data_IF_551385857772
#
_entry.id   IF_551385857772
#
_cell.length_a   1.000
_cell.length_b   1.000
_cell.length_c   1.000
_cell.angle_alpha   90.00
_cell.angle_beta   90.00
_cell.angle_gamma   90.00
#
_symmetry.space_group_name_H-M   'P 1'
#
loop_
_entity.id
_entity.type
_entity.pdbx_description
1 polymer ?
#
# COMPACT_ATOMS: atom_id res chain seq x y z
N UNK A 1 0.95 19.12 14.08
CA UNK A 1 2.12 18.48 13.40
C UNK A 1 3.30 18.79 12.55
N UNK A 2 4.43 18.60 12.49
CA UNK A 2 5.68 18.87 11.79
C UNK A 2 5.28 18.62 10.16
N UNK A 3 6.19 19.63 9.48
CA UNK A 3 5.09 19.05 8.30
C UNK A 3 6.66 18.15 8.03
N UNK A 4 7.81 17.85 8.49
CA UNK A 4 8.36 16.64 8.12
C UNK A 4 7.86 15.50 8.22
N UNK A 5 7.10 15.28 9.50
CA UNK A 5 6.43 13.94 10.53
C UNK A 5 5.57 13.54 9.32
N UNK A 6 4.76 14.26 8.87
CA UNK A 6 3.40 14.14 7.53
C UNK A 6 3.95 13.49 6.17
N UNK A 7 5.32 14.21 6.31
CA UNK A 7 6.07 13.41 5.01
C UNK A 7 6.41 12.47 5.25
N UNK A 8 7.11 11.97 6.09
CA UNK A 8 7.79 10.71 6.62
C UNK A 8 6.29 9.63 6.90
N UNK A 9 5.25 10.30 7.37
CA UNK A 9 4.14 9.20 7.25
C UNK A 9 3.57 8.76 5.87
N UNK A 10 3.38 9.66 5.13
CA UNK A 10 3.03 9.74 3.95
C UNK A 10 4.29 8.84 3.04
N UNK A 11 5.20 9.01 3.05
CA UNK A 11 6.16 8.30 2.63
C UNK A 11 6.03 6.66 2.91
N UNK A 12 6.17 6.22 4.17
CA UNK A 12 5.87 5.11 4.60
C UNK A 12 4.42 4.01 4.27
N UNK A 13 3.49 5.36 4.89
CA UNK A 13 1.86 4.46 4.24
C UNK A 13 2.17 4.18 2.66
N UNK A 14 3.09 4.78 1.98
CA UNK A 14 2.61 4.95 0.04
C UNK A 14 3.79 3.47 -0.11
N UNK A 15 4.52 2.86 0.71
CA UNK A 15 5.32 1.94 0.66
C UNK A 15 4.91 0.45 -0.13
N UNK A 16 3.24 0.03 0.92
CA UNK A 16 3.07 -1.29 0.46
C UNK A 16 2.53 -0.85 -1.27
N UNK A 17 1.66 0.32 -1.63
CA UNK A 17 1.43 0.37 -2.68
C UNK A 17 2.49 0.25 -3.58
N UNK A 18 3.43 1.27 -3.56
CA UNK A 18 4.64 1.05 -4.07
C UNK A 18 5.21 0.00 -4.33
N UNK A 19 4.74 -1.04 -3.90
CA UNK A 19 5.58 -2.52 -3.92
C UNK A 19 4.47 -3.45 -5.13
N UNK A 20 3.32 -2.91 -5.07
CA UNK A 20 2.44 -3.77 -5.39
C UNK A 20 3.03 -2.87 -6.87
N UNK A 21 2.93 -1.90 -7.25
CA UNK A 21 3.43 -1.59 -8.84
C UNK A 21 3.91 -1.79 -9.05
N UNK A 22 5.78 -2.04 -8.55
CA UNK A 22 6.87 -3.00 -8.69
C UNK A 22 6.56 -3.87 -9.43
N UNK A 23 5.63 -4.79 -9.02
CA UNK A 23 5.42 -6.33 -9.15
C UNK A 23 4.38 -5.93 -10.28
N UNK A 24 3.57 -5.50 -10.81
CA UNK A 24 2.78 -4.84 -11.56
C UNK A 24 3.69 -4.46 -12.88
N UNK A 25 4.74 -3.67 -12.60
CA UNK A 25 5.74 -3.16 -13.68
C UNK A 25 6.52 -3.99 -14.22
N UNK A 26 7.30 -5.08 -13.34
CA UNK A 26 7.93 -6.20 -13.93
C UNK A 26 6.96 -7.22 -14.70
N UNK A 27 5.36 -7.54 -14.48
CA UNK A 27 4.63 -8.25 -15.44
C UNK A 27 4.49 -7.43 -16.74
N UNK A 28 4.43 -6.43 -17.02
CA UNK A 28 4.09 -5.46 -18.03
C UNK A 28 5.51 -5.48 -18.85
N UNK A 29 5.16 -6.03 -20.59
CA UNK A 29 5.94 -5.88 -21.18
C UNK A 29 5.70 -4.44 -21.49
N UNK A 30 5.57 -3.41 -22.04
CA UNK A 30 5.52 -2.34 -22.23
C UNK A 30 4.53 -1.41 -21.58
N UNK A 31 4.55 -0.83 -20.10
CA UNK A 31 3.95 0.29 -19.52
C UNK A 31 3.46 1.22 -20.34
N UNK A 32 1.87 1.18 -20.37
CA UNK A 32 1.85 2.74 -21.24
C UNK A 32 1.67 3.64 -19.96
N UNK A 33 2.44 4.53 -19.60
CA UNK A 33 1.87 5.79 -18.92
C UNK A 33 0.39 6.07 -18.37
N UNK A 34 -0.58 5.98 -19.61
CA UNK A 34 -1.41 6.32 -19.21
C UNK A 34 -2.56 5.25 -18.33
N UNK A 35 -1.89 3.60 -18.24
CA UNK A 35 -1.98 2.78 -17.28
C UNK A 35 -1.19 3.19 -16.17
N UNK A 36 -0.32 3.42 -15.89
CA UNK A 36 0.58 3.92 -14.86
C UNK A 36 -0.03 4.89 -13.89
N UNK A 37 -0.63 6.36 -14.71
CA UNK A 37 -1.27 7.12 -14.24
C UNK A 37 -2.77 6.54 -13.96
N UNK A 38 -3.34 5.60 -14.43
CA UNK A 38 -4.54 5.33 -13.85
C UNK A 38 -4.65 4.43 -12.70
N UNK A 39 -3.94 3.55 -12.56
CA UNK A 39 -3.21 3.04 -11.56
C UNK A 39 -2.96 3.85 -10.24
N UNK A 40 -2.06 4.30 -10.77
CA UNK A 40 -1.38 5.55 -9.44
C UNK A 40 -2.24 6.28 -8.92
N UNK A 41 -3.59 7.07 -10.06
CA UNK A 41 -4.68 7.93 -9.51
C UNK A 41 -5.84 6.61 -8.47
N UNK A 42 -6.32 5.49 -9.13
CA UNK A 42 -6.86 4.98 -8.00
C UNK A 42 -6.32 4.46 -6.73
N UNK A 43 -4.89 4.10 -6.88
CA UNK A 43 -4.33 3.67 -5.54
C UNK A 43 -4.44 4.93 -4.66
N UNK A 44 -4.15 6.31 -5.05
CA UNK A 44 -3.97 7.50 -4.52
C UNK A 44 -5.42 7.89 -4.12
N UNK A 45 -5.92 7.68 -4.41
CA UNK A 45 -7.77 7.89 -4.24
C UNK A 45 -7.99 7.43 -2.83
N UNK A 46 -7.91 6.01 -3.18
CA UNK A 46 -8.27 5.01 -2.04
C UNK A 46 -7.65 5.34 -0.92
N UNK A 47 -6.07 5.65 -0.84
CA UNK A 47 -5.26 5.63 0.16
C UNK A 47 -5.69 7.24 0.58
N UNK A 48 -6.00 7.81 -0.07
CA UNK A 48 -6.15 9.49 0.63
C UNK A 48 -7.67 8.94 1.24
N UNK A 49 -8.58 8.02 0.68
CA UNK A 49 -9.73 8.40 1.20
C UNK A 49 -10.09 7.40 2.74
N UNK A 50 -9.10 6.36 2.89
CA UNK A 50 -8.97 5.51 3.29
C UNK A 50 -8.57 5.86 5.00
N UNK A 51 -8.13 6.69 5.53
CA UNK A 51 -7.54 7.42 6.27
C UNK A 51 -8.61 8.84 7.08
N UNK A 52 -9.09 9.37 6.30
CA UNK A 52 -10.51 10.12 6.44
C UNK A 52 -11.70 9.15 6.57
N UNK A 53 -11.46 7.82 6.31
CA UNK A 53 -12.75 6.85 6.72
C UNK A 53 -12.34 6.25 8.27
N UNK A 54 -10.89 6.09 8.16
CA UNK A 54 -11.06 5.82 9.72
C UNK A 54 -10.42 6.71 10.60
N UNK A 55 -10.27 8.13 10.16
CA UNK A 55 -10.20 9.06 11.18
C UNK A 55 -11.96 9.04 11.65
N UNK A 56 -12.97 8.98 10.46
CA UNK A 56 -14.18 9.28 11.03
C UNK A 56 -14.83 8.22 11.90
N UNK A 57 -14.67 7.31 11.59
CA UNK A 57 -14.62 6.18 12.50
C UNK A 57 -14.05 6.55 13.69
N UNK A 58 -12.90 6.64 13.94
CA UNK A 58 -12.12 6.95 15.10
C UNK A 58 -12.57 7.88 16.31
N UNK A 59 -13.10 9.21 15.51
CA UNK A 59 -13.47 10.21 16.06
C UNK A 59 -15.04 9.95 16.74
N UNK A 60 -16.00 9.20 16.11
CA UNK A 60 -17.40 9.16 16.11
C UNK A 60 -17.41 7.64 17.54
N UNK A 61 -15.97 6.83 17.56
CA UNK A 61 -15.15 5.94 19.19
C UNK A 61 -15.20 7.22 19.64
N UNK A 62 -13.89 7.75 19.78
CA UNK A 62 -14.04 9.02 20.57
C UNK A 62 -15.14 9.92 21.58
N UNK A 63 -16.16 9.40 20.75
CA UNK A 63 -17.37 10.48 21.82
C UNK A 63 -17.82 9.54 22.46
N UNK A 64 -18.13 7.80 22.03
CA UNK A 64 -18.52 7.20 23.40
C UNK A 64 -17.43 6.57 24.37
N UNK A 65 -16.20 6.71 24.04
CA UNK A 65 -14.86 5.90 24.46
C UNK A 65 -14.37 6.87 25.65
N UNK A 66 -14.74 7.89 26.32
CA UNK A 66 -13.74 8.82 26.72
C UNK A 66 -13.62 8.08 28.03
N UNK A 67 -13.54 6.98 28.62
CA UNK A 67 -13.74 6.16 29.96
C UNK A 67 -12.53 5.00 29.12
N UNK A 68 -12.79 4.62 27.96
CA UNK A 68 -12.29 2.95 27.58
C UNK A 68 -10.51 3.12 26.50
N UNK A 69 -10.36 4.35 26.34
CA UNK A 69 -9.62 4.61 25.54
C UNK A 69 -8.32 3.66 25.10
N UNK A 70 -8.02 3.00 26.06
CA UNK A 70 -6.86 1.99 25.97
C UNK A 70 -7.02 0.86 25.91
N UNK A 71 -8.14 0.31 25.99
CA UNK A 71 -8.85 -0.97 25.40
C UNK A 71 -9.03 -0.76 23.97
N UNK A 72 -9.86 -0.11 23.38
CA UNK A 72 -9.56 0.19 21.98
C UNK A 72 -8.42 0.01 21.33
N UNK A 73 -7.28 0.56 21.63
CA UNK A 73 -6.37 0.59 20.90
C UNK A 73 -5.92 -0.80 20.77
N UNK A 74 -6.02 -1.39 22.14
CA UNK A 74 -5.65 -2.69 22.24
C UNK A 74 -6.32 -3.48 21.25
N UNK A 75 -7.91 -3.38 20.88
CA UNK A 75 -8.46 -4.06 20.36
C UNK A 75 -8.10 -3.96 18.60
N UNK A 76 -8.09 -2.96 18.43
CA UNK A 76 -7.58 -2.44 16.92
C UNK A 76 -6.60 -3.23 16.84
N UNK A 77 -5.36 -2.67 17.62
CA UNK A 77 -3.86 -3.39 17.61
C UNK A 77 -3.80 -5.13 17.55
N UNK A 78 -4.82 -5.85 18.49
CA UNK A 78 -5.21 -7.56 18.65
C UNK A 78 -5.78 -7.47 17.12
N UNK A 79 -6.71 -7.00 16.58
CA UNK A 79 -7.29 -7.19 15.34
C UNK A 79 -6.52 -7.35 13.64
N UNK A 80 -5.45 -6.14 14.03
CA UNK A 80 -4.70 -6.09 13.17
C UNK A 80 -3.61 -6.93 13.24
N UNK A 81 -2.70 -7.10 14.33
CA UNK A 81 -2.05 -7.95 15.04
C UNK A 81 -2.58 -9.59 14.09
N UNK A 82 -3.55 -9.99 14.63
CA UNK A 82 -4.36 -11.11 14.10
C UNK A 82 -4.44 -11.30 12.79
N UNK A 83 -4.53 -10.31 12.09
CA UNK A 83 -4.95 -10.43 10.64
C UNK A 83 -3.73 -10.79 9.58
N UNK A 84 -2.68 -9.57 10.00
CA UNK A 84 -1.30 -10.18 9.52
C UNK A 84 -0.74 -11.54 10.05
N UNK A 85 -0.81 -11.99 11.37
CA UNK A 85 -0.42 -13.76 11.57
C UNK A 85 -1.01 -14.46 10.93
N UNK A 86 -2.46 -14.48 10.50
CA UNK A 86 -3.58 -15.19 9.57
C UNK A 86 -3.09 -14.84 8.37
N UNK A 87 -2.38 -13.81 7.42
CA UNK A 87 -2.20 -13.70 6.33
C UNK A 87 -0.48 -14.15 6.08
N UNK A 88 -0.07 -14.00 7.06
CA UNK A 88 1.29 -15.00 7.17
C UNK A 88 1.44 -16.29 6.64
N UNK A 89 0.64 -17.11 8.00
CA UNK A 89 0.01 -18.43 7.64
C UNK A 89 -0.85 -18.84 6.15
N UNK A 90 -1.19 -17.93 5.84
CA UNK A 90 -2.08 -18.08 4.43
C UNK A 90 -0.75 -18.27 3.29
N UNK A 91 -0.04 -19.65 3.21
CA UNK A 91 0.91 -19.94 2.48
C UNK A 91 0.46 -20.82 1.37
N UNK A 92 -0.96 -19.78 0.12
CA UNK A 92 -0.99 -19.99 -0.76
C UNK A 92 -0.05 -19.84 -2.04
N UNK A 93 0.81 -20.23 -1.88
CA UNK A 93 1.33 -20.40 -3.29
C UNK A 93 0.44 -21.39 -4.05
N UNK A 94 -0.32 -20.34 -4.97
CA UNK A 94 -1.03 -20.85 -6.28
C UNK A 94 -0.25 -20.98 -7.04
N UNK A 95 0.63 -21.79 -7.47
CA UNK A 95 1.44 -22.42 -8.26
C UNK A 95 0.25 -22.73 -9.14
N UNK A 96 -0.43 -21.60 -10.44
CA UNK A 96 -0.90 -21.66 -11.58
C UNK A 96 -0.63 -20.46 -12.35
N UNK A 97 0.07 -20.66 -13.40
CA UNK A 97 0.15 -20.28 -14.78
C UNK A 97 0.10 -18.45 -15.00
N UNK A 98 1.14 -17.82 -15.76
CA UNK A 98 1.41 -16.19 -15.84
C UNK A 98 0.58 -15.82 -16.85
N UNK A 99 -0.82 -15.68 -16.48
CA UNK A 99 -1.62 -14.85 -17.51
C UNK A 99 -3.09 -14.73 -16.64
N UNK A 100 -3.52 -13.35 -16.78
CA UNK A 100 -5.13 -12.87 -16.51
C UNK A 100 -5.42 -12.47 -15.07
N UNK A 101 -4.34 -12.49 -13.96
CA UNK A 101 -4.74 -12.44 -12.57
C UNK A 101 -4.01 -10.91 -12.08
N UNK A 102 -3.46 -10.28 -12.90
CA UNK A 102 -2.86 -8.86 -12.17
C UNK A 102 -3.82 -8.01 -11.75
N UNK A 103 -4.95 -7.70 -12.05
CA UNK A 103 -6.35 -6.86 -11.89
C UNK A 103 -6.59 -7.61 -10.54
N UNK A 104 -6.49 -8.64 -10.64
CA UNK A 104 -7.17 -9.53 -9.13
C UNK A 104 -6.24 -9.17 -7.71
N UNK A 105 -4.97 -9.18 -8.71
CA UNK A 105 -3.96 -9.36 -7.37
C UNK A 105 -3.63 -7.64 -6.78
N UNK A 106 -3.89 -6.57 -7.57
CA UNK A 106 -4.06 -5.55 -7.43
C UNK A 106 -4.97 -5.31 -6.69
N UNK A 107 -6.21 -5.47 -6.81
CA UNK A 107 -7.83 -5.19 -6.05
C UNK A 107 -6.98 -5.89 -4.84
N UNK A 108 -6.72 -6.88 -4.90
CA UNK A 108 -6.19 -7.47 -3.33
C UNK A 108 -5.19 -6.71 -2.34
N UNK A 109 -4.08 -6.75 -2.95
CA UNK A 109 -3.22 -6.15 -2.05
C UNK A 109 -3.27 -4.65 -2.16
N UNK A 110 -3.91 -3.93 -2.83
CA UNK A 110 -4.88 -2.58 -2.90
C UNK A 110 -6.13 -2.42 -1.57
N UNK A 111 -6.41 -3.71 -1.50
CA UNK A 111 -7.34 -3.29 -0.48
C UNK A 111 -6.62 -4.15 0.90
N UNK A 112 -5.89 -5.05 1.02
CA UNK A 112 -4.55 -5.33 2.08
C UNK A 112 -4.05 -3.85 2.85
N UNK A 113 -3.40 -3.29 1.66
CA UNK A 113 -2.95 -1.62 1.83
C UNK A 113 -3.97 -0.72 2.34
N UNK A 114 -5.16 -0.65 2.04
CA UNK A 114 -6.33 0.37 2.65
C UNK A 114 -6.23 0.25 3.90
N UNK A 115 -6.28 -1.36 4.83
CA UNK A 115 -6.69 -1.96 6.18
C UNK A 115 -5.45 -1.31 7.14
N UNK A 116 -4.14 -1.04 6.88
CA UNK A 116 -3.70 -0.54 6.74
C UNK A 116 -3.79 1.43 7.48
N UNK A 117 -4.04 1.83 6.26
CA UNK A 117 -4.17 2.77 6.11
C UNK A 117 -5.30 3.82 7.00
N UNK A 118 -5.90 2.56 7.03
CA UNK A 118 -7.50 3.03 7.66
C UNK A 118 -7.21 2.92 9.40
N UNK A 119 -6.24 2.01 9.71
CA UNK A 119 -5.85 1.80 11.14
C UNK A 119 -4.78 3.08 11.95
N UNK A 120 -3.98 3.62 10.70
CA UNK A 120 -3.17 4.54 10.99
C UNK A 120 -4.72 5.63 10.59
N UNK A 121 -5.43 5.66 10.49
CA UNK A 121 -6.26 7.32 10.15
C UNK A 121 -7.09 7.54 11.61
N UNK A 122 -7.84 5.84 12.33
CA UNK A 122 -8.07 6.11 13.04
C UNK A 122 -6.81 6.53 14.14
N UNK A 123 -5.69 6.37 14.50
CA UNK A 123 -4.99 6.61 14.94
C UNK A 123 -4.78 7.74 15.55
N UNK A 124 -4.81 8.90 13.90
CA UNK A 124 -4.87 9.99 14.05
C UNK A 124 -5.91 11.17 14.43
N UNK A 125 -7.00 10.17 14.82
CA UNK A 125 -8.49 11.03 15.51
C UNK A 125 -8.39 11.37 16.88
N UNK A 126 -6.97 10.60 17.78
CA UNK A 126 -6.49 10.77 19.14
C UNK A 126 -5.32 11.91 18.98
N UNK A 127 -5.17 12.14 17.79
CA UNK A 127 -3.95 13.07 17.63
C UNK A 127 -4.13 14.20 17.38
N UNK A 128 -3.91 15.39 17.38
CA UNK A 128 -4.72 17.11 17.36
C UNK A 128 -4.01 17.45 15.63
N UNK A 129 -4.56 16.87 14.69
CA UNK A 129 -3.99 16.74 13.33
C UNK A 129 -4.88 17.12 12.29
N UNK A 130 -4.55 17.98 11.41
CA UNK A 130 -5.19 18.29 9.72
C UNK A 130 -5.28 16.93 9.38
N UNK A 131 -5.89 16.28 9.66
CA UNK A 131 -6.58 14.97 8.81
C UNK A 131 -6.29 15.42 7.31
N UNK A 132 -7.25 16.19 6.81
CA UNK A 132 -7.16 16.54 5.67
C UNK A 132 -5.84 16.86 4.55
N UNK A 133 -4.89 17.34 5.60
CA UNK A 133 -3.86 17.49 5.25
C UNK A 133 -3.16 16.41 4.55
N UNK A 134 -3.11 15.31 6.02
CA UNK A 134 -2.28 14.12 5.87
C UNK A 134 -2.96 13.17 4.84
N UNK A 135 -3.98 13.03 4.64
CA UNK A 135 -4.28 12.27 3.56
C UNK A 135 -4.06 12.94 2.46
N UNK A 136 -4.37 14.06 2.23
CA UNK A 136 -3.67 14.33 0.86
C UNK A 136 -2.60 14.35 0.36
N UNK A 137 -1.51 14.72 1.39
CA UNK A 137 -0.14 14.03 1.43
C UNK A 137 0.16 12.56 1.35
N UNK A 138 -0.72 11.80 2.30
CA UNK A 138 -0.43 10.44 1.75
C UNK A 138 -0.77 9.63 0.24
N UNK A 139 -1.80 10.48 -0.38
CA UNK A 139 -2.74 10.10 -1.49
C UNK A 139 -1.90 10.69 -2.82
N UNK A 140 -0.93 11.56 -2.60
CA UNK A 140 -0.57 12.48 -3.62
C UNK A 140 1.49 11.40 -3.41
N UNK A 141 1.65 11.12 -2.74
CA UNK A 141 2.79 10.52 -2.40
C UNK A 141 2.22 8.49 -2.67
N UNK A 142 1.31 8.58 -2.54
CA UNK A 142 1.21 7.35 -3.03
C UNK A 142 0.78 7.12 -4.54
N UNK A 143 0.25 8.10 -5.08
CA UNK A 143 0.10 7.90 -6.55
C UNK A 143 1.50 8.62 -7.28
N UNK A 144 2.02 9.80 -6.35
CA UNK A 144 3.36 9.60 -7.19
C UNK A 144 4.33 8.36 -6.94
N UNK A 145 4.45 7.61 -6.29
CA UNK A 145 5.32 6.19 -6.25
C UNK A 145 4.99 4.95 -7.04
N UNK A 146 3.25 4.94 -7.05
CA UNK A 146 2.91 3.98 -7.75
C UNK A 146 3.20 4.46 -9.39
N UNK A 147 2.99 5.52 -9.56
CA UNK A 147 2.89 5.90 -11.01
C UNK A 147 4.63 5.60 -11.57
N UNK A 148 5.72 6.13 -10.41
CA UNK A 148 7.07 5.74 -10.57
C UNK A 148 7.12 4.22 -10.61
N UNK A 149 6.78 3.45 -10.07
CA UNK A 149 6.57 1.91 -9.92
C UNK A 149 6.23 1.16 -11.12
N UNK A 150 5.53 2.03 -11.76
CA UNK A 150 4.77 1.01 -13.12
C UNK A 150 5.68 1.74 -14.16
N UNK A 151 6.36 3.15 -14.15
CA UNK A 151 6.73 3.51 -15.29
C UNK A 151 8.49 3.47 -15.35
N UNK A 152 8.89 3.09 -14.05
CA UNK A 152 10.60 3.35 -13.63
C UNK A 152 10.77 1.63 -14.12
N UNK A 153 10.28 0.37 -13.69
CA UNK A 153 10.76 -0.70 -14.44
C UNK A 153 11.35 -1.02 -15.30
N UNK A 154 12.41 -0.78 -15.57
CA UNK A 154 12.80 -1.08 -16.87
C UNK A 154 13.33 -2.66 -16.57
N UNK A 155 12.41 -3.21 -17.99
CA UNK A 155 12.99 -4.61 -18.09
C UNK A 155 14.27 -4.93 -18.12
N UNK A 156 15.09 -3.94 -19.31
CA UNK A 156 16.56 -3.88 -19.63
C UNK A 156 17.49 -5.12 -18.33
N UNK A 157 16.96 -4.07 -17.25
CA UNK A 157 17.79 -4.37 -15.94
C UNK A 157 17.74 -6.65 -15.63
N UNK A 158 16.04 -6.51 -15.68
CA UNK A 158 15.94 -8.29 -15.62
C UNK A 158 16.70 -9.00 -16.55
N UNK A 159 16.47 -8.58 -18.03
CA UNK A 159 17.03 -9.61 -19.26
C UNK A 159 18.38 -9.65 -19.02
N UNK A 160 19.34 -8.29 -18.27
CA UNK A 160 20.86 -8.94 -18.05
C UNK A 160 20.91 -9.48 -16.81
N UNK A 161 19.91 -9.98 -15.51
CA UNK A 161 20.24 -10.65 -14.55
C UNK A 161 19.91 -12.23 -14.85
N UNK A 162 19.02 -12.01 -16.17
CA UNK A 162 18.18 -13.67 -16.50
C UNK A 162 19.47 -14.05 -17.79
N UNK A 163 20.17 -12.86 -18.16
CA UNK A 163 21.27 -13.25 -19.14
C UNK A 163 22.55 -13.74 -18.90
N UNK A 164 22.17 -13.11 -17.20
CA UNK A 164 23.86 -13.55 -16.91
C UNK A 164 23.66 -15.17 -15.44
N UNK A 165 22.68 -15.80 -15.64
CA UNK A 165 22.17 -16.86 -15.25
C UNK A 165 21.92 -17.80 -16.01
N UNK A 166 21.55 -17.40 -17.30
CA UNK A 166 21.66 -18.41 -18.26
C UNK A 166 22.94 -18.91 -19.00
N UNK A 167 24.10 -17.85 -18.38
CA UNK A 167 25.28 -17.66 -18.97
C UNK A 167 26.36 -18.85 -17.70
N UNK A 168 25.76 -18.77 -16.71
CA UNK A 168 26.29 -19.66 -16.14
C UNK A 168 26.14 -21.01 -16.00
N UNK A 169 24.78 -21.26 -16.48
CA UNK A 169 24.38 -22.60 -16.59
C UNK A 169 24.78 -22.94 -17.85
N UNK A 170 25.62 -22.79 -18.18
CA UNK A 170 25.91 -23.23 -19.82
C UNK A 170 27.30 -23.40 -19.73
N UNK A 171 28.20 -23.22 -18.33
CA UNK A 171 29.68 -22.73 -18.34
C UNK A 171 29.84 -24.51 -17.24
N UNK A 172 29.08 -25.39 -16.73
CA UNK A 172 28.85 -26.62 -16.14
C UNK A 172 29.01 -27.61 -17.38
#
# INVERSE_FOLDING_TARGET
MNPVATLFLALAMSTDAFAAALGKGATLHRPNLKEALRTGLVFGVIEALTPLAGWFAGKSAARYVSAWDHWIAFGLLSVLGARMVLAGWSNKVEEDKPTSHSFWVLALTGFATSIDAMAVGAGLAFVDVNIYSTAMAIGLATMAMVTLGVMRFDPSAFDLVLATQRLSEVTF
#
